data_IF_463457070516
#
_entry.id   IF_463457070516
#
_cell.length_a   1.000
_cell.length_b   1.000
_cell.length_c   1.000
_cell.angle_alpha   90.00
_cell.angle_beta   90.00
_cell.angle_gamma   90.00
#
_symmetry.space_group_name_H-M   'P 1'
#
loop_
_entity.id
_entity.type
_entity.pdbx_description
1 polymer ?
#
# COMPACT_ATOMS: atom_id res chain seq x y z
N UNK A 1 -8.97 19.53 3.02
CA UNK A 1 -8.92 18.65 4.22
C UNK A 1 -10.13 17.46 3.83
N UNK A 2 -10.01 16.64 3.12
CA UNK A 2 -10.93 15.52 2.41
C UNK A 2 -10.82 14.49 3.34
N UNK A 3 -11.88 15.03 4.03
CA UNK A 3 -12.90 13.62 4.90
C UNK A 3 -13.72 12.62 3.58
N UNK A 4 -12.37 11.81 3.40
CA UNK A 4 -12.84 10.31 2.74
C UNK A 4 -13.72 9.28 3.46
N UNK A 5 -14.90 10.14 3.65
CA UNK A 5 -16.25 9.08 4.42
C UNK A 5 -16.23 7.72 4.18
N UNK A 6 -16.13 6.52 4.95
CA UNK A 6 -16.24 5.26 4.36
C UNK A 6 -15.50 4.39 3.44
N UNK A 7 -14.03 4.38 4.27
CA UNK A 7 -13.29 3.44 3.52
C UNK A 7 -13.55 2.25 4.58
N UNK A 8 -14.24 0.81 4.43
CA UNK A 8 -14.28 -0.21 4.72
C UNK A 8 -12.85 -0.44 5.75
N UNK A 9 -12.22 0.03 5.85
CA UNK A 9 -10.78 0.12 6.93
C UNK A 9 -10.69 -1.23 7.56
N UNK A 10 -9.73 -1.79 7.39
CA UNK A 10 -9.71 -3.51 7.92
C UNK A 10 -8.35 -3.46 8.54
N UNK A 11 -8.58 -3.55 10.23
CA UNK A 11 -7.69 -3.68 11.32
C UNK A 11 -7.79 -4.67 11.89
N UNK A 12 -6.22 -4.90 12.06
CA UNK A 12 -5.69 -6.49 12.65
C UNK A 12 -4.65 -6.30 13.56
N UNK A 13 -4.44 -6.87 14.98
CA UNK A 13 -3.68 -6.83 15.71
C UNK A 13 -2.72 -8.26 15.34
N UNK A 14 -1.60 -8.11 15.03
CA UNK A 14 -0.69 -8.99 14.12
C UNK A 14 0.49 -9.46 14.84
N UNK A 15 1.21 -10.10 14.69
CA UNK A 15 1.92 -10.55 15.54
C UNK A 15 3.82 -10.71 14.43
N UNK A 16 4.11 -9.70 14.19
CA UNK A 16 5.74 -9.40 13.53
C UNK A 16 7.11 -9.37 14.00
N UNK A 17 7.53 -10.15 13.93
CA UNK A 17 8.66 -10.72 14.41
C UNK A 17 8.65 -10.88 15.63
N UNK A 18 7.62 -11.74 16.39
CA UNK A 18 7.27 -11.32 18.10
C UNK A 18 6.67 -10.26 18.67
N UNK A 19 6.96 -9.06 17.79
CA UNK A 19 6.40 -7.92 18.40
C UNK A 19 5.06 -7.97 17.76
N UNK A 20 4.04 -7.04 18.60
CA UNK A 20 2.66 -6.66 18.60
C UNK A 20 2.35 -5.56 17.76
N UNK A 21 1.64 -5.63 16.75
CA UNK A 21 1.44 -4.67 15.78
C UNK A 21 0.00 -4.50 15.50
N UNK A 22 -0.30 -3.31 15.00
CA UNK A 22 -1.64 -2.88 13.99
C UNK A 22 -1.27 -2.76 12.70
N UNK A 23 -1.94 -3.55 12.08
CA UNK A 23 -2.27 -3.71 10.41
C UNK A 23 -3.12 -3.36 10.00
N UNK A 24 -3.09 -2.05 9.44
CA UNK A 24 -4.50 -1.48 8.96
C UNK A 24 -4.11 -1.15 7.16
N UNK A 25 -5.25 -1.40 6.53
CA UNK A 25 -5.30 -1.02 5.38
C UNK A 25 -6.73 -0.61 4.49
N UNK A 26 -6.90 -0.27 3.81
CA UNK A 26 -8.13 0.59 2.81
C UNK A 26 -8.96 -0.85 2.20
N UNK A 27 -8.80 -2.04 2.68
CA UNK A 27 -9.66 -3.36 2.02
C UNK A 27 -9.86 -3.76 0.63
N UNK A 28 -9.36 -2.34 -0.19
CA UNK A 28 -9.07 -2.42 -1.69
C UNK A 28 -8.15 -3.73 -2.81
N UNK A 29 -8.32 -4.82 -1.89
CA UNK A 29 -7.25 -6.00 -2.40
C UNK A 29 -7.50 -6.46 -4.04
N UNK A 30 -8.62 -5.79 -4.38
CA UNK A 30 -8.84 -5.85 -6.07
C UNK A 30 -8.12 -4.99 -6.74
N UNK A 31 -7.56 -3.96 -6.11
CA UNK A 31 -6.41 -2.76 -6.69
C UNK A 31 -5.12 -2.93 -5.91
N UNK A 32 -4.46 -3.81 -5.05
CA UNK A 32 -3.37 -4.02 -4.46
C UNK A 32 -2.71 -5.68 -5.18
N UNK A 33 -1.44 -4.71 -6.06
CA UNK A 33 -0.63 -5.35 -6.87
C UNK A 33 0.71 -5.76 -6.09
N UNK A 34 0.99 -5.17 -4.70
CA UNK A 34 2.22 -5.69 -4.00
C UNK A 34 2.87 -4.47 -4.80
N UNK A 35 3.69 -3.81 -3.91
CA UNK A 35 4.75 -2.27 -3.68
C UNK A 35 5.92 -2.89 -5.21
N UNK A 36 6.23 -4.34 -5.03
CA UNK A 36 7.44 -4.09 -6.29
C UNK A 36 6.06 -4.59 -7.18
N UNK A 37 5.58 -5.05 -7.45
CA UNK A 37 4.72 -5.06 -8.66
C UNK A 37 3.68 -4.14 -9.38
N UNK A 38 3.15 -3.15 -8.37
CA UNK A 38 2.70 -2.39 -8.48
C UNK A 38 2.78 -1.18 -9.72
N UNK A 39 2.11 -1.27 -11.33
CA UNK A 39 2.75 -0.52 -12.13
C UNK A 39 3.19 0.94 -11.92
N UNK A 40 4.16 1.36 -12.22
CA UNK A 40 5.02 2.26 -12.22
C UNK A 40 5.23 2.71 -13.73
N UNK A 41 5.46 4.40 -13.71
CA UNK A 41 6.26 4.95 -14.81
C UNK A 41 7.48 5.61 -14.04
N UNK A 42 8.82 5.34 -15.11
CA UNK A 42 9.94 6.47 -14.68
C UNK A 42 9.21 7.55 -14.96
N UNK A 43 9.85 8.78 -14.03
CA UNK A 43 9.62 9.90 -13.83
C UNK A 43 10.64 11.32 -14.45
N UNK A 44 11.57 10.64 -14.46
CA UNK A 44 12.98 11.31 -14.75
C UNK A 44 13.64 10.59 -15.44
N UNK A 45 14.00 11.28 -16.41
CA UNK A 45 15.14 10.30 -17.21
C UNK A 45 16.52 10.51 -17.35
N UNK A 46 16.81 11.40 -16.41
CA UNK A 46 17.92 11.86 -15.66
C UNK A 46 18.55 10.98 -14.24
N UNK A 47 17.18 10.65 -13.83
CA UNK A 47 17.19 9.90 -12.71
C UNK A 47 16.32 8.28 -12.30
N UNK A 48 17.28 7.51 -12.92
CA UNK A 48 16.20 5.83 -13.01
C UNK A 48 15.96 5.04 -11.70
N UNK A 49 16.21 6.63 -10.67
CA UNK A 49 15.58 5.56 -9.59
C UNK A 49 14.18 6.39 -8.99
N UNK A 50 13.72 7.46 -9.96
CA UNK A 50 13.12 8.42 -9.81
C UNK A 50 12.05 7.93 -10.47
N UNK A 51 10.71 7.07 -9.97
CA UNK A 51 9.32 6.77 -10.73
C UNK A 51 8.28 6.80 -9.51
N UNK A 52 7.28 7.45 -10.50
CA UNK A 52 5.54 7.21 -9.67
C UNK A 52 4.92 5.87 -9.61
N UNK A 53 4.76 5.49 -8.33
CA UNK A 53 3.22 4.78 -8.84
C UNK A 53 2.09 4.89 -9.42
N UNK A 54 1.32 4.30 -10.28
CA UNK A 54 0.23 4.83 -11.19
C UNK A 54 -0.97 4.64 -10.04
N UNK A 55 -1.65 5.91 -10.22
CA UNK A 55 -3.33 6.11 -9.54
C UNK A 55 -4.00 4.81 -9.77
N UNK A 56 -4.49 4.89 -8.84
CA UNK A 56 -5.81 3.62 -8.97
C UNK A 56 -6.61 3.69 -10.48
N UNK A 57 -6.87 4.86 -11.03
CA UNK A 57 -8.03 5.02 -11.94
C UNK A 57 -6.84 4.96 -13.58
N UNK A 58 -5.78 4.65 -13.33
CA UNK A 58 -4.97 4.96 -14.78
C UNK A 58 -4.67 3.26 -14.69
N UNK A 59 -4.80 2.10 -13.96
CA UNK A 59 -4.84 0.91 -13.87
C UNK A 59 -6.29 -0.05 -13.78
N UNK A 60 -5.83 -1.26 -14.28
CA UNK A 60 -6.99 -2.00 -14.27
C UNK A 60 -7.32 -2.98 -12.72
N UNK A 61 -7.62 -4.19 -12.66
CA UNK A 61 -7.65 -4.99 -11.46
C UNK A 61 -6.69 -5.61 -11.54
N UNK A 62 -5.95 -5.57 -9.88
CA UNK A 62 -4.81 -6.12 -9.74
C UNK A 62 -5.00 -7.40 -10.01
N UNK A 63 -3.88 -8.31 -10.56
CA UNK A 63 -3.97 -9.77 -10.20
C UNK A 63 -4.78 -10.81 -9.37
N UNK A 64 -5.27 -11.92 -9.56
CA UNK A 64 -5.09 -12.84 -8.00
C UNK A 64 -4.21 -13.23 -7.61
N UNK A 65 -3.47 -13.24 -8.28
CA UNK A 65 -1.49 -13.83 -8.11
C UNK A 65 -1.10 -12.53 -8.72
N UNK A 66 -0.29 -11.45 -7.84
CA UNK A 66 0.92 -10.33 -8.56
C UNK A 66 1.74 -11.21 -8.43
N UNK A 67 2.33 -12.44 -8.09
CA UNK A 67 3.14 -13.47 -8.39
C UNK A 67 4.77 -12.76 -7.39
N UNK A 68 4.06 -12.71 -6.47
CA UNK A 68 4.98 -12.66 -4.92
C UNK A 68 4.38 -13.35 -3.70
N UNK A 69 5.46 -13.47 -2.70
CA UNK A 69 5.03 -14.46 -1.75
C UNK A 69 5.72 -14.18 -0.40
N UNK A 70 5.44 -13.30 0.50
CA UNK A 70 6.28 -13.86 1.39
C UNK A 70 5.85 -14.35 2.80
N UNK A 71 7.22 -14.89 2.89
CA UNK A 71 6.95 -16.07 4.16
C UNK A 71 5.97 -17.39 4.14
N UNK A 72 5.55 -17.86 2.99
CA UNK A 72 4.26 -18.53 2.16
C UNK A 72 3.42 -17.86 2.09
N UNK A 73 2.96 -16.43 2.30
CA UNK A 73 1.85 -15.95 2.41
C UNK A 73 1.60 -15.25 0.43
N UNK A 74 1.20 -15.43 0.16
CA UNK A 74 0.52 -14.26 -0.86
C UNK A 74 -0.30 -13.68 -0.73
N UNK A 75 -0.68 -12.81 -1.68
CA UNK A 75 -2.06 -11.61 -1.58
C UNK A 75 -3.29 -12.92 -1.45
N UNK A 76 -3.42 -12.25 -0.07
CA UNK A 76 -4.99 -12.82 0.20
C UNK A 76 -6.42 -12.77 -0.57
N UNK A 77 -7.03 -13.70 -0.68
CA UNK A 77 -8.41 -13.98 -1.35
C UNK A 77 -9.27 -13.47 -0.63
N UNK A 78 -9.40 -13.05 0.59
CA UNK A 78 -10.36 -12.68 1.65
C UNK A 78 -9.86 -12.01 2.52
N UNK A 79 -10.53 -11.22 2.87
CA UNK A 79 -10.51 -9.51 3.89
C UNK A 79 -9.34 -9.70 5.07
N UNK A 80 -8.91 -10.79 4.77
CA UNK A 80 -8.12 -11.47 5.85
C UNK A 80 -6.78 -11.17 6.25
N UNK A 81 -6.31 -10.19 7.10
CA UNK A 81 -4.88 -9.68 7.17
C UNK A 81 -3.84 -11.00 6.99
N UNK A 82 -2.60 -11.45 6.44
CA UNK A 82 -1.61 -12.35 6.73
C UNK A 82 -0.33 -11.57 6.12
N UNK A 83 0.95 -12.42 6.15
CA UNK A 83 2.41 -11.98 6.54
C UNK A 83 2.58 -10.93 4.45
N UNK A 84 2.14 -11.12 3.69
CA UNK A 84 1.50 -10.58 2.25
C UNK A 84 1.48 -8.91 2.49
N UNK A 85 -0.05 -9.36 3.46
CA UNK A 85 -0.55 -7.73 3.73
C UNK A 85 0.53 -6.48 4.55
N UNK A 86 1.36 -6.96 5.28
CA UNK A 86 2.51 -6.17 5.89
C UNK A 86 3.60 -6.06 5.46
N UNK A 87 4.49 -6.85 4.51
CA UNK A 87 5.43 -6.79 4.06
C UNK A 87 5.53 -6.45 2.25
N UNK A 88 4.45 -6.91 1.91
CA UNK A 88 4.02 -6.84 0.36
C UNK A 88 2.74 -5.57 -0.23
N UNK A 89 1.98 -5.55 0.48
CA UNK A 89 0.38 -5.05 0.31
C UNK A 89 0.69 -3.06 0.32
N UNK A 90 0.94 -2.44 -1.13
CA UNK A 90 1.03 -1.36 -1.22
C UNK A 90 0.23 -0.12 -0.55
N UNK A 91 -1.08 -1.15 0.23
CA UNK A 91 -1.88 -0.04 0.81
C UNK A 91 -2.29 -0.08 1.89
N UNK A 92 -1.17 -0.98 2.34
CA UNK A 92 -1.45 -0.98 3.99
C UNK A 92 -0.43 -0.63 4.83
N UNK A 93 -0.74 -0.43 6.09
CA UNK A 93 -0.01 0.53 7.30
C UNK A 93 0.97 -0.27 8.22
N UNK A 94 1.63 -0.71 8.67
CA UNK A 94 2.48 -1.22 10.10
C UNK A 94 2.89 -0.70 11.50
N UNK A 95 2.14 -0.30 12.11
CA UNK A 95 2.86 0.17 13.11
C UNK A 95 2.43 -0.77 14.74
N UNK A 96 3.68 -0.11 15.66
CA UNK A 96 3.66 -0.50 16.80
C UNK A 96 2.44 -0.49 17.66
N UNK A 97 2.17 -0.91 18.24
CA UNK A 97 0.55 -0.79 19.08
C UNK A 97 0.55 0.75 19.91
N UNK A 98 1.30 0.93 20.61
CA UNK A 98 1.64 2.20 20.93
C UNK A 98 1.49 3.16 20.12
N UNK A 99 1.96 3.12 18.89
CA UNK A 99 1.91 4.17 17.39
C UNK A 99 0.80 3.86 16.62
N UNK A 100 -0.88 3.42 17.02
CA UNK A 100 -1.54 3.09 16.13
C UNK A 100 -2.41 4.54 15.55
N UNK A 101 -2.29 5.63 16.63
CA UNK A 101 -3.23 6.70 16.02
C UNK A 101 -1.83 7.55 14.61
N UNK A 102 -0.77 6.80 14.60
CA UNK A 102 0.22 7.57 13.68
C UNK A 102 0.04 6.43 12.19
N UNK A 103 -1.20 5.29 12.20
CA UNK A 103 -1.01 4.36 11.01
C UNK A 103 -2.07 5.86 9.88
N UNK A 104 -1.10 6.08 8.27
CA UNK A 104 -1.33 6.67 7.73
C UNK A 104 -1.43 5.74 6.33
N UNK A 105 -2.96 5.19 5.81
CA UNK A 105 -2.69 4.38 4.63
C UNK A 105 -2.08 5.43 3.74
N UNK A 106 -1.03 4.94 2.71
CA UNK A 106 -0.89 4.92 1.35
C UNK A 106 -2.47 5.73 0.29
N UNK A 107 -2.53 6.17 0.09
CA UNK A 107 -3.83 7.03 -1.02
C UNK A 107 -3.07 7.05 -2.89
N UNK A 108 -3.70 6.63 -3.07
CA UNK A 108 -3.53 5.93 -5.17
C UNK A 108 -5.11 6.59 -5.72
N UNK A 109 -5.45 7.90 -4.76
CA UNK A 109 -6.31 8.19 -5.95
C UNK A 109 -5.64 9.25 -7.13
N UNK A 110 -3.99 9.65 -6.91
CA UNK A 110 -3.24 10.28 -7.70
C UNK A 110 -1.83 9.17 -7.65
N UNK A 111 -0.78 9.29 -8.35
CA UNK A 111 0.22 9.00 -8.85
C UNK A 111 1.06 8.93 -7.29
N UNK A 112 1.41 8.28 -6.68
CA UNK A 112 2.45 8.30 -5.72
C UNK A 112 3.95 8.07 -6.08
N UNK A 113 4.86 9.46 -5.47
CA UNK A 113 6.01 9.59 -5.87
C UNK A 113 6.97 8.74 -4.72
N UNK A 114 7.49 7.95 -5.64
CA UNK A 114 8.90 7.16 -4.46
C UNK A 114 9.74 8.17 -3.54
N UNK A 115 9.89 10.00 -4.49
CA UNK A 115 11.17 10.61 -4.13
C UNK A 115 10.40 11.99 -4.31
N UNK A 116 9.38 12.10 -3.00
CA UNK A 116 8.27 13.08 -3.04
C UNK A 116 9.05 14.23 -3.06
N UNK A 117 9.86 14.71 -2.36
CA UNK A 117 10.81 16.03 -2.10
C UNK A 117 11.29 16.40 -3.40
N UNK A 118 11.20 15.67 -3.98
CA UNK A 118 12.14 16.19 -5.98
C UNK A 118 10.81 16.71 -6.71
N UNK A 119 9.30 16.37 -6.11
CA UNK A 119 8.19 16.77 -6.90
C UNK A 119 7.71 18.03 -6.29
N UNK A 120 6.66 18.31 -6.97
CA UNK A 120 5.82 19.35 -6.18
C UNK A 120 4.69 18.75 -5.43
N UNK A 121 4.62 19.08 -4.22
CA UNK A 121 3.56 18.56 -3.39
C UNK A 121 2.06 18.71 -4.11
N UNK A 122 1.86 17.14 -3.56
CA UNK A 122 -0.38 16.93 -4.15
C UNK A 122 -0.81 18.28 -3.66
N UNK A 123 -1.66 18.47 -4.94
CA UNK A 123 -2.75 19.74 -4.46
C UNK A 123 -3.56 18.74 -3.50
N UNK A 124 -4.43 19.52 -2.49
CA UNK A 124 -5.43 18.87 -1.47
C UNK A 124 -6.80 18.39 -1.75
#
# INVERSE_FOLDING_TARGET
>A
MTTAAHQNLIVSRVRVHRHLRILACDGQCGKAWGIHRRPKIQFDDNDPDDYAWFADSEIGTAPVDPGTEEDGDSKPLNRIHNRWCYLECERSDCRPVEKFRAIQLPDFTDRIYNQPSKHPPREP
#
